data_IF_399188533121
#
_entry.id   IF_399188533121
#
_cell.length_a   1.000
_cell.length_b   1.000
_cell.length_c   1.000
_cell.angle_alpha   90.00
_cell.angle_beta   90.00
_cell.angle_gamma   90.00
#
_symmetry.space_group_name_H-M   'P 1'
#
loop_
_entity.id
_entity.type
_entity.pdbx_description
1 polymer ?
#
# COMPACT_ATOMS: atom_id res chain seq x y z
N UNK A 1 8.28 -20.56 -32.12
CA UNK A 1 6.96 -19.98 -32.10
C UNK A 1 7.13 -18.72 -32.51
N UNK A 2 6.33 -17.81 -33.15
CA UNK A 2 6.49 -16.49 -33.62
C UNK A 2 6.92 -15.42 -32.52
N UNK A 3 7.87 -14.60 -32.67
CA UNK A 3 8.63 -13.31 -31.95
C UNK A 3 7.82 -12.22 -31.30
N UNK A 4 7.48 -12.50 -30.27
CA UNK A 4 6.83 -11.10 -29.51
C UNK A 4 7.98 -10.37 -28.97
N UNK A 5 7.46 -9.02 -29.43
CA UNK A 5 7.72 -7.67 -29.21
C UNK A 5 7.25 -6.69 -28.40
N UNK A 6 7.55 -5.84 -27.72
CA UNK A 6 7.21 -4.75 -26.95
C UNK A 6 7.34 -3.18 -27.23
N UNK A 7 6.09 -2.55 -27.14
CA UNK A 7 7.03 -1.05 -27.16
C UNK A 7 6.77 -0.39 -25.83
N UNK A 8 8.13 0.10 -25.66
CA UNK A 8 8.40 0.78 -24.34
C UNK A 8 8.91 1.96 -24.41
N UNK A 9 7.81 2.65 -23.64
CA UNK A 9 8.08 4.14 -23.21
C UNK A 9 8.80 4.09 -21.80
N UNK A 10 9.90 5.03 -22.59
CA UNK A 10 11.75 5.25 -21.66
C UNK A 10 11.55 6.74 -20.91
N UNK A 11 11.66 7.23 -19.78
CA UNK A 11 11.98 8.31 -19.41
C UNK A 11 13.23 8.87 -19.64
N UNK A 12 13.09 9.26 -21.23
CA UNK A 12 13.85 9.92 -21.59
C UNK A 12 13.63 10.80 -22.62
N UNK A 13 14.16 12.19 -22.70
CA UNK A 13 13.49 13.78 -23.53
C UNK A 13 13.22 13.12 -24.37
N UNK A 14 12.81 11.97 -25.24
CA UNK A 14 12.70 11.80 -26.50
C UNK A 14 10.90 11.59 -26.49
N UNK A 15 10.20 11.81 -27.81
CA UNK A 15 9.03 11.64 -27.58
C UNK A 15 9.07 10.67 -28.90
N UNK A 16 9.58 9.72 -28.70
CA UNK A 16 9.39 8.07 -29.38
C UNK A 16 9.25 6.69 -28.43
N UNK A 17 8.74 5.56 -28.14
CA UNK A 17 8.88 4.39 -28.32
C UNK A 17 9.81 3.84 -28.89
N UNK A 18 10.46 2.83 -28.22
CA UNK A 18 11.28 1.62 -28.27
C UNK A 18 11.04 0.34 -28.01
N UNK A 19 11.20 -0.34 -29.35
CA UNK A 19 10.79 -1.72 -29.78
C UNK A 19 11.51 -2.70 -29.35
N UNK A 20 11.16 -3.34 -28.81
CA UNK A 20 12.36 -4.83 -28.26
C UNK A 20 11.67 -5.95 -28.26
N UNK A 21 12.75 -6.98 -28.78
CA UNK A 21 12.28 -8.42 -28.61
C UNK A 21 11.98 -9.26 -26.92
N UNK A 22 11.05 -10.15 -27.26
CA UNK A 22 10.81 -10.07 -25.90
C UNK A 22 11.44 -12.35 -25.60
N UNK A 23 12.34 -12.43 -24.95
CA UNK A 23 12.89 -13.91 -24.69
C UNK A 23 11.85 -14.60 -24.30
N UNK A 24 12.21 -16.13 -24.95
CA UNK A 24 11.13 -17.21 -24.52
C UNK A 24 11.05 -17.19 -22.81
N UNK A 25 11.85 -17.08 -22.00
CA UNK A 25 11.96 -17.01 -20.83
C UNK A 25 10.95 -16.16 -20.00
N UNK A 26 10.78 -15.08 -20.64
CA UNK A 26 10.09 -13.53 -20.15
C UNK A 26 8.16 -13.67 -21.31
N UNK A 27 8.05 -14.53 -21.81
CA UNK A 27 6.93 -14.29 -22.91
C UNK A 27 5.77 -14.33 -22.01
N UNK A 28 5.47 -15.00 -20.41
CA UNK A 28 4.30 -14.83 -19.91
C UNK A 28 4.10 -13.86 -18.75
N UNK A 29 5.62 -13.48 -18.36
CA UNK A 29 5.75 -12.15 -17.75
C UNK A 29 5.27 -10.72 -17.88
N UNK A 30 5.34 -10.94 -19.56
CA UNK A 30 5.16 -9.28 -20.04
C UNK A 30 3.76 -8.95 -20.56
N UNK A 31 3.59 -7.68 -19.89
CA UNK A 31 1.78 -7.05 -20.53
C UNK A 31 2.06 -5.69 -19.98
N UNK A 32 1.05 -5.14 -21.10
CA UNK A 32 0.60 -3.73 -21.00
C UNK A 32 0.33 -3.10 -19.89
N UNK A 33 1.53 -2.36 -19.19
CA UNK A 33 0.96 -1.28 -17.95
C UNK A 33 2.43 -1.82 -16.81
N UNK A 34 2.55 -2.85 -17.41
CA UNK A 34 4.49 -3.73 -16.57
C UNK A 34 5.78 -2.63 -16.90
N UNK A 35 6.16 -2.62 -15.53
CA UNK A 35 7.62 -1.64 -15.88
C UNK A 35 8.48 -3.03 -16.53
N UNK A 36 9.67 -3.08 -17.29
CA UNK A 36 10.46 -3.73 -17.97
C UNK A 36 12.18 -3.29 -17.78
N UNK A 37 12.90 -3.75 -17.76
CA UNK A 37 14.41 -3.17 -17.84
C UNK A 37 14.77 -3.94 -18.94
N UNK A 38 15.29 -2.63 -20.26
CA UNK A 38 15.61 -2.23 -21.32
C UNK A 38 17.20 -1.87 -21.36
N UNK A 39 17.73 -2.52 -22.62
CA UNK A 39 19.08 -2.00 -23.09
C UNK A 39 19.50 -0.75 -23.80
N UNK A 40 19.61 0.38 -23.48
CA UNK A 40 19.17 1.74 -23.79
C UNK A 40 20.93 2.46 -23.85
N UNK A 41 21.32 2.39 -25.07
CA UNK A 41 23.10 2.51 -25.16
C UNK A 41 23.78 1.73 -24.51
N UNK A 42 24.67 2.06 -23.57
CA UNK A 42 25.62 1.53 -22.87
C UNK A 42 25.16 1.30 -21.63
N UNK A 43 23.90 1.81 -21.41
CA UNK A 43 23.27 1.39 -19.96
C UNK A 43 21.91 0.59 -19.81
N UNK A 44 21.16 0.48 -18.65
CA UNK A 44 20.10 -0.25 -18.69
C UNK A 44 18.85 1.13 -18.28
N UNK A 45 17.89 0.73 -18.59
CA UNK A 45 16.87 1.41 -18.22
C UNK A 45 15.70 0.73 -17.60
N UNK A 46 15.03 1.59 -16.54
CA UNK A 46 13.86 0.91 -16.63
C UNK A 46 12.60 1.93 -17.51
N UNK A 47 11.58 1.22 -18.04
CA UNK A 47 10.75 1.71 -18.86
C UNK A 47 9.38 0.92 -18.61
N UNK A 48 7.95 1.72 -19.60
CA UNK A 48 6.53 0.74 -19.02
C UNK A 48 6.13 0.29 -20.35
N UNK A 49 6.08 -0.50 -20.52
CA UNK A 49 5.19 -1.59 -22.19
C UNK A 49 3.88 -1.28 -22.02
N UNK A 50 3.92 -0.07 -23.08
CA UNK A 50 2.30 0.16 -23.19
C UNK A 50 2.06 -0.56 -24.63
N UNK A 51 2.53 -1.74 -25.34
CA UNK A 51 1.89 -2.18 -26.00
C UNK A 51 2.48 -3.63 -26.54
N UNK A 52 1.83 -4.73 -26.55
CA UNK A 52 2.60 -5.79 -27.25
C UNK A 52 2.10 -6.16 -28.12
N UNK A 53 3.07 -6.77 -29.61
CA UNK A 53 3.06 -7.27 -30.29
C UNK A 53 3.13 -8.46 -30.97
N UNK A 54 2.86 -9.14 -32.12
CA UNK A 54 3.65 -10.29 -32.46
C UNK A 54 3.86 -10.14 -34.09
N UNK A 55 4.12 -8.57 -34.14
CA UNK A 55 4.50 -8.07 -35.52
C UNK A 55 5.47 -6.67 -34.96
N UNK A 56 6.36 -7.02 -35.94
CA UNK A 56 7.17 -5.52 -35.84
C UNK A 56 7.86 -5.32 -37.36
N UNK A 57 7.56 -3.80 -37.63
CA UNK A 57 8.54 -3.35 -38.88
C UNK A 57 10.05 -3.44 -38.64
N UNK A 58 10.19 -3.33 -37.71
CA UNK A 58 12.27 -3.32 -37.54
C UNK A 58 12.53 -4.56 -36.85
N UNK A 59 13.78 -4.70 -37.60
CA UNK A 59 14.80 -5.20 -37.73
C UNK A 59 16.55 -5.14 -36.98
N UNK A 60 16.67 -6.31 -36.03
CA UNK A 60 17.79 -6.29 -35.42
C UNK A 60 17.44 -5.61 -34.07
N UNK A 61 16.81 -6.06 -33.28
CA UNK A 61 16.04 -5.64 -32.15
C UNK A 61 16.64 -6.49 -30.66
N UNK A 62 17.34 -5.37 -29.90
CA UNK A 62 17.55 -5.94 -28.81
C UNK A 62 16.75 -6.97 -28.05
N UNK A 63 16.91 -7.40 -27.19
CA UNK A 63 16.01 -8.34 -25.94
C UNK A 63 15.77 -7.60 -24.60
N UNK A 64 14.59 -7.55 -24.41
CA UNK A 64 14.46 -7.72 -22.58
C UNK A 64 15.32 -7.84 -21.63
N UNK A 65 15.32 -7.28 -21.08
CA UNK A 65 16.51 -7.78 -19.79
C UNK A 65 15.54 -8.38 -18.50
N UNK A 66 14.58 -7.90 -18.34
CA UNK A 66 13.92 -8.35 -16.95
C UNK A 66 12.79 -7.85 -16.83
N UNK A 67 11.31 -8.09 -16.43
CA UNK A 67 9.88 -7.74 -16.03
C UNK A 67 9.89 -7.69 -14.33
N UNK A 68 9.54 -5.91 -14.28
CA UNK A 68 10.14 -5.80 -12.40
C UNK A 68 8.81 -6.29 -11.87
N UNK A 69 7.46 -6.50 -12.41
CA UNK A 69 6.70 -6.15 -12.16
C UNK A 69 5.44 -7.48 -12.46
N UNK A 70 4.52 -8.06 -11.04
CA UNK A 70 3.70 -9.50 -11.74
C UNK A 70 2.99 -8.69 -12.21
N UNK A 71 2.40 -7.80 -11.41
CA UNK A 71 0.84 -6.97 -12.16
C UNK A 71 1.37 -6.04 -12.54
N UNK A 72 0.41 -5.32 -13.33
CA UNK A 72 1.04 -4.11 -14.08
C UNK A 72 0.79 -2.69 -13.39
N UNK A 73 1.76 -1.76 -13.14
CA UNK A 73 2.08 -0.90 -12.38
C UNK A 73 1.06 0.18 -12.95
N UNK A 74 0.12 -0.08 -14.00
CA UNK A 74 -0.46 0.78 -14.68
C UNK A 74 -1.67 0.36 -15.49
N UNK A 75 -2.86 0.66 -15.16
CA UNK A 75 -3.85 0.79 -15.71
C UNK A 75 -4.48 1.29 -17.39
N UNK A 76 -4.98 0.66 -18.05
CA UNK A 76 -5.31 0.97 -19.62
C UNK A 76 -5.97 2.76 -19.33
N UNK A 77 -6.75 3.29 -18.55
CA UNK A 77 -6.87 4.22 -18.04
C UNK A 77 -5.84 5.41 -17.84
N UNK A 78 -5.05 4.83 -17.22
CA UNK A 78 -3.88 5.89 -16.77
C UNK A 78 -2.41 5.72 -17.31
N UNK A 79 -2.61 4.51 -18.37
CA UNK A 79 -2.07 5.07 -19.80
C UNK A 79 -2.45 5.41 -21.16
N UNK A 80 -4.03 5.72 -21.04
CA UNK A 80 -4.46 6.93 -21.48
C UNK A 80 -4.79 7.92 -21.26
N UNK A 81 -4.66 8.35 -20.24
CA UNK A 81 -4.53 9.46 -19.61
C UNK A 81 -3.23 10.57 -20.05
N UNK A 82 -2.26 9.14 -19.21
CA UNK A 82 -0.66 10.06 -19.25
C UNK A 82 -0.06 10.04 -21.00
N UNK A 83 -0.84 8.96 -21.48
CA UNK A 83 -0.30 9.55 -22.64
C UNK A 83 -0.99 10.83 -23.99
N UNK A 84 -2.57 11.06 -23.37
CA UNK A 84 -2.57 12.29 -23.69
C UNK A 84 -2.43 14.00 -22.99
N UNK A 85 -2.14 13.46 -21.40
CA UNK A 85 -0.87 14.57 -21.18
C UNK A 85 0.32 14.58 -21.80
N UNK A 86 0.74 13.26 -22.30
CA UNK A 86 2.13 13.56 -22.94
C UNK A 86 2.59 14.43 -24.13
N UNK A 87 1.05 14.06 -24.78
CA UNK A 87 0.92 14.80 -26.50
C UNK A 87 0.60 15.80 -26.38
N UNK A 88 -0.73 16.31 -25.15
CA UNK A 88 -1.03 17.47 -25.35
C UNK A 88 -0.12 18.76 -24.63
N UNK A 89 1.07 18.16 -23.62
CA UNK A 89 2.14 19.32 -23.24
C UNK A 89 3.39 19.28 -23.69
N UNK A 90 3.37 18.49 -24.88
CA UNK A 90 4.37 18.05 -25.64
C UNK A 90 5.57 17.50 -24.68
N UNK A 91 5.23 16.61 -24.13
CA UNK A 91 6.51 16.30 -23.50
C UNK A 91 6.29 14.20 -23.50
N UNK A 92 7.92 13.80 -22.84
CA UNK A 92 7.86 12.19 -23.31
C UNK A 92 6.88 11.16 -23.04
N UNK A 93 6.40 10.58 -23.87
CA UNK A 93 5.12 9.75 -22.42
C UNK A 93 6.19 9.04 -21.14
N UNK A 94 7.34 8.33 -21.54
CA UNK A 94 8.12 7.74 -20.49
C UNK A 94 8.35 8.84 -19.16
N UNK A 95 8.70 10.13 -19.43
CA UNK A 95 8.74 10.84 -18.73
C UNK A 95 7.43 11.34 -17.38
N UNK A 96 6.39 11.63 -18.67
CA UNK A 96 5.24 11.45 -17.65
C UNK A 96 4.81 10.32 -17.02
N UNK A 97 4.91 8.78 -17.71
CA UNK A 97 4.70 7.56 -16.99
C UNK A 97 5.26 7.78 -15.34
N UNK A 98 6.69 7.91 -15.65
CA UNK A 98 7.50 8.01 -14.23
C UNK A 98 7.32 9.03 -13.08
N UNK A 99 6.97 10.12 -13.59
CA UNK A 99 6.10 11.55 -12.61
C UNK A 99 4.64 10.57 -12.01
N UNK A 100 4.07 9.91 -12.89
CA UNK A 100 2.70 9.29 -12.45
C UNK A 100 3.02 7.95 -11.32
N UNK A 101 4.07 7.41 -11.20
CA UNK A 101 4.59 6.78 -10.41
C UNK A 101 4.99 7.70 -9.46
N UNK A 102 4.48 6.48 -8.22
CA UNK A 102 4.63 6.57 -6.51
C UNK A 102 6.06 7.51 -6.16
N UNK A 103 6.09 8.36 -5.36
CA UNK A 103 7.76 8.29 -5.03
C UNK A 103 7.97 7.65 -3.77
N UNK A 104 8.91 6.77 -4.39
CA UNK A 104 9.77 5.80 -3.63
C UNK A 104 9.19 4.48 -4.37
N UNK A 105 8.92 4.05 -5.69
CA UNK A 105 8.61 3.23 -6.34
C UNK A 105 9.75 2.80 -7.50
N UNK A 106 10.12 4.03 -7.37
CA UNK A 106 11.70 4.13 -8.37
C UNK A 106 12.82 3.83 -7.41
N UNK A 107 12.28 3.75 -6.32
CA UNK A 107 13.78 2.84 -5.50
C UNK A 107 13.68 1.47 -5.89
N UNK A 108 14.46 1.25 -6.99
CA UNK A 108 14.66 -0.28 -7.90
C UNK A 108 15.29 -0.95 -6.54
N UNK A 109 15.84 -0.63 -5.07
CA UNK A 109 16.86 -1.38 -4.71
C UNK A 109 16.92 -1.69 -3.81
N UNK A 110 15.41 -2.44 -3.53
CA UNK A 110 15.48 -2.42 -1.73
C UNK A 110 14.16 -3.45 -1.24
N UNK A 111 13.88 -4.02 -1.89
CA UNK A 111 12.64 -5.56 -1.82
C UNK A 111 13.70 -6.42 -1.36
N UNK A 112 13.39 -7.29 0.11
CA UNK A 112 14.34 -8.68 0.72
C UNK A 112 12.85 -9.42 -0.24
N UNK A 113 13.60 -10.73 -0.39
CA UNK A 113 13.06 -11.82 -0.36
C UNK A 113 13.13 -13.27 0.77
N UNK A 114 12.29 -13.34 1.10
CA UNK A 114 11.61 -14.26 2.64
C UNK A 114 11.52 -15.98 1.37
N UNK A 115 12.00 -16.42 2.22
CA UNK A 115 11.92 -18.00 2.49
C UNK A 115 10.30 -18.25 3.44
N UNK A 116 9.12 -19.10 1.92
CA UNK A 116 7.84 -18.91 3.13
C UNK A 116 7.71 -20.23 3.73
N UNK A 117 8.04 -21.34 3.24
CA UNK A 117 8.39 -22.59 3.65
C UNK A 117 9.62 -23.56 3.50
N UNK A 118 10.31 -24.50 4.74
CA UNK A 118 10.71 -25.55 4.58
C UNK A 118 10.36 -26.06 3.21
N UNK A 119 11.46 -26.22 2.29
CA UNK A 119 11.17 -27.13 0.92
C UNK A 119 11.53 -28.67 1.43
N UNK A 120 10.71 -29.79 0.63
CA UNK A 120 11.40 -30.92 0.71
C UNK A 120 12.48 -31.20 -0.39
N UNK A 121 13.48 -32.04 0.23
CA UNK A 121 14.08 -32.39 -0.71
C UNK A 121 13.94 -32.64 -2.32
N UNK A 122 12.97 -33.45 -2.37
CA UNK A 122 12.20 -33.96 -3.62
C UNK A 122 12.27 -32.47 -4.47
N UNK A 123 11.34 -31.41 -4.09
CA UNK A 123 10.84 -30.33 -4.75
C UNK A 123 12.37 -29.74 -5.18
N UNK A 124 12.86 -29.48 -4.61
CA UNK A 124 14.71 -28.80 -5.05
C UNK A 124 15.25 -29.61 -6.42
N UNK A 125 15.26 -31.35 -6.09
CA UNK A 125 15.95 -32.04 -7.14
C UNK A 125 15.11 -32.07 -8.62
N UNK A 126 14.07 -32.32 -8.41
CA UNK A 126 12.71 -31.84 -9.51
C UNK A 126 13.01 -30.44 -10.34
N UNK A 127 13.31 -29.46 -9.37
CA UNK A 127 13.46 -27.81 -9.81
C UNK A 127 14.74 -27.69 -11.06
N UNK A 128 15.45 -28.52 -9.75
CA UNK A 128 17.01 -28.34 -10.43
C UNK A 128 17.22 -28.71 -12.31
N UNK A 129 16.30 -30.35 -12.42
CA UNK A 129 16.15 -30.38 -13.86
C UNK A 129 15.53 -29.76 -14.71
N UNK A 130 14.12 -29.28 -14.11
CA UNK A 130 12.93 -28.23 -15.05
C UNK A 130 13.62 -26.86 -15.12
N UNK A 131 14.27 -26.35 -13.76
CA UNK A 131 14.64 -24.97 -13.79
C UNK A 131 15.91 -24.06 -12.97
N UNK A 132 17.06 -24.59 -13.62
CA UNK A 132 18.20 -24.53 -12.78
C UNK A 132 18.33 -23.39 -11.80
N UNK A 133 18.12 -22.33 -12.88
CA UNK A 133 18.25 -20.82 -12.03
C UNK A 133 17.80 -20.68 -11.46
N UNK A 134 16.15 -21.39 -10.93
CA UNK A 134 14.97 -21.19 -10.10
C UNK A 134 15.80 -22.32 -8.31
N UNK A 135 15.82 -23.10 -8.79
CA UNK A 135 16.67 -23.84 -7.99
C UNK A 135 18.30 -23.43 -7.35
N UNK A 136 18.67 -22.67 -7.77
CA UNK A 136 20.30 -22.27 -7.32
C UNK A 136 19.69 -20.57 -6.83
N UNK A 137 18.66 -20.36 -6.99
CA UNK A 137 18.31 -19.05 -6.08
C UNK A 137 17.40 -19.63 -4.69
N UNK A 138 16.77 -20.57 -5.02
CA UNK A 138 16.48 -21.36 -4.12
C UNK A 138 17.54 -21.48 -2.76
N UNK A 139 18.55 -22.61 -3.29
CA UNK A 139 19.16 -23.11 -2.26
C UNK A 139 20.10 -21.80 -1.83
N UNK A 140 20.18 -21.13 -2.62
CA UNK A 140 20.99 -20.07 -1.57
C UNK A 140 20.36 -19.21 -0.52
N UNK A 141 18.68 -19.23 -0.54
CA UNK A 141 18.04 -18.38 0.42
C UNK A 141 17.66 -19.50 1.51
N UNK A 142 18.16 -20.81 1.47
CA UNK A 142 17.91 -21.98 2.78
C UNK A 142 18.67 -21.60 2.96
N UNK A 143 20.65 -21.28 2.71
CA UNK A 143 21.75 -21.61 3.08
C UNK A 143 21.61 -19.86 4.37
N UNK A 144 21.33 -18.89 3.47
CA UNK A 144 21.11 -17.59 4.62
C UNK A 144 19.77 -17.26 5.77
N UNK A 145 19.40 -18.46 5.64
CA UNK A 145 18.01 -18.81 6.60
C UNK A 145 17.85 -17.28 7.45
N UNK A 146 17.94 -16.53 6.69
CA UNK A 146 17.39 -14.76 6.62
C UNK A 146 16.95 -13.90 4.89
N UNK A 147 15.86 -13.00 5.69
CA UNK A 147 15.40 -12.25 4.78
C UNK A 147 16.70 -12.12 3.73
N UNK A 148 17.17 -12.15 1.98
CA UNK A 148 17.91 -11.36 1.48
C UNK A 148 17.58 -10.78 0.21
N UNK A 149 18.03 -9.37 0.38
CA UNK A 149 17.55 -8.28 -0.41
C UNK A 149 18.04 -8.72 -1.91
N UNK A 150 17.06 -8.14 -2.56
CA UNK A 150 17.21 -8.71 -4.11
C UNK A 150 18.13 -7.96 -4.69
N UNK A 151 19.18 -6.94 -4.25
CA UNK A 151 20.37 -6.00 -4.65
C UNK A 151 21.06 -7.67 -4.64
N UNK A 152 21.54 -8.04 -3.26
CA UNK A 152 22.57 -9.13 -3.04
C UNK A 152 22.26 -10.02 -4.11
N UNK A 153 21.09 -10.78 -4.38
CA UNK A 153 20.69 -11.64 -5.42
C UNK A 153 21.14 -11.54 -6.72
N UNK A 154 20.76 -10.07 -7.38
CA UNK A 154 21.09 -9.40 -8.48
C UNK A 154 22.68 -9.64 -8.78
N UNK A 155 23.65 -9.41 -7.53
CA UNK A 155 25.00 -8.81 -7.74
C UNK A 155 25.50 -10.29 -7.21
N UNK A 156 24.99 -11.47 -6.64
CA UNK A 156 25.83 -12.90 -6.96
C UNK A 156 25.19 -13.50 -7.74
N UNK A 157 24.33 -13.76 -8.47
CA UNK A 157 23.77 -14.55 -9.71
C UNK A 157 24.24 -14.27 -11.20
N UNK A 158 24.17 -12.94 -11.14
CA UNK A 158 24.29 -11.55 -12.50
C UNK A 158 23.32 -12.54 -13.30
N UNK A 159 22.25 -12.85 -12.76
CA UNK A 159 21.01 -13.37 -14.20
C UNK A 159 19.86 -12.11 -14.69
N UNK A 160 20.24 -11.83 -15.63
CA UNK A 160 19.44 -11.01 -16.32
C UNK A 160 18.28 -10.64 -15.85
N UNK A 161 17.38 -11.92 -15.73
CA UNK A 161 15.91 -12.17 -15.55
C UNK A 161 15.59 -12.64 -13.81
N UNK A 162 16.40 -11.96 -13.20
CA UNK A 162 16.22 -12.07 -11.56
C UNK A 162 14.98 -11.58 -11.01
N UNK A 163 14.51 -11.04 -11.33
CA UNK A 163 12.62 -10.40 -11.20
C UNK A 163 11.94 -11.59 -11.28
N UNK A 164 11.82 -11.69 -12.75
CA UNK A 164 11.04 -13.12 -13.12
C UNK A 164 11.25 -14.36 -12.46
N UNK A 165 12.23 -14.57 -12.23
CA UNK A 165 12.35 -15.50 -11.23
C UNK A 165 11.96 -15.67 -10.03
N UNK A 166 11.83 -14.60 -9.28
CA UNK A 166 11.86 -14.24 -7.90
C UNK A 166 9.78 -14.28 -8.20
N UNK A 167 9.14 -13.99 -8.91
CA UNK A 167 7.90 -13.46 -9.06
C UNK A 167 7.27 -14.96 -9.22
N UNK A 168 8.26 -15.47 -10.41
CA UNK A 168 7.44 -17.07 -10.75
C UNK A 168 7.79 -18.09 -9.71
N UNK A 169 8.64 -17.72 -8.56
CA UNK A 169 9.05 -18.38 -6.99
C UNK A 169 8.29 -18.11 -5.68
N UNK A 170 7.39 -16.87 -6.10
CA UNK A 170 6.32 -16.14 -5.54
C UNK A 170 5.11 -16.99 -5.67
N UNK A 171 4.86 -16.66 -7.02
CA UNK A 171 3.49 -17.78 -7.37
C UNK A 171 3.73 -19.20 -7.40
N UNK A 172 4.79 -19.74 -7.29
CA UNK A 172 4.65 -21.30 -6.51
C UNK A 172 4.72 -21.10 -5.06
N UNK A 173 4.63 -20.41 -4.49
CA UNK A 173 4.37 -20.16 -3.18
C UNK A 173 5.81 -20.64 -2.14
N UNK A 174 6.62 -20.34 -2.81
CA UNK A 174 8.41 -20.72 -1.80
C UNK A 174 8.89 -19.56 -1.29
N UNK A 175 8.77 -18.27 -2.11
CA UNK A 175 9.09 -17.21 -1.38
C UNK A 175 8.08 -16.47 -1.47
N UNK A 176 8.32 -14.77 -0.60
CA UNK A 176 7.77 -14.10 -0.39
C UNK A 176 7.93 -12.66 -0.65
N UNK A 177 7.83 -11.83 -1.14
CA UNK A 177 8.41 -10.76 -1.79
C UNK A 177 8.52 -9.41 -0.93
N UNK A 178 8.92 -9.03 -0.07
CA UNK A 178 8.74 -8.02 1.20
C UNK A 178 9.35 -6.68 0.51
N UNK A 179 8.71 -5.51 -0.25
CA UNK A 179 9.03 -4.53 -0.55
C UNK A 179 9.51 -3.77 0.24
N UNK A 180 10.40 -3.42 0.59
CA UNK A 180 11.22 -2.57 1.97
C UNK A 180 11.68 -1.68 1.22
N UNK A 181 11.53 -0.15 2.00
CA UNK A 181 12.04 0.98 1.73
C UNK A 181 13.26 0.66 2.37
N UNK A 182 14.75 0.98 2.94
CA UNK A 182 15.53 0.54 4.16
C UNK A 182 15.64 1.31 4.77
N UNK A 183 16.37 1.25 6.13
CA UNK A 183 17.24 1.65 6.99
C UNK A 183 17.84 2.92 6.62
N UNK A 184 17.09 3.93 6.38
CA UNK A 184 16.88 5.64 7.26
C UNK A 184 16.37 5.96 6.86
N UNK A 185 15.49 6.17 7.84
CA UNK A 185 13.83 7.23 8.40
C UNK A 185 12.88 6.33 7.65
N UNK A 186 12.76 5.07 7.16
CA UNK A 186 11.26 4.79 7.53
C UNK A 186 11.08 3.21 7.54
N UNK A 187 11.60 2.48 8.68
CA UNK A 187 11.28 1.36 9.26
C UNK A 187 9.62 0.87 9.57
N UNK A 188 8.95 0.29 9.04
CA UNK A 188 8.04 -0.41 9.62
C UNK A 188 7.32 -0.67 11.10
N UNK A 189 7.20 0.17 11.64
CA UNK A 189 6.98 0.39 12.97
C UNK A 189 6.45 -0.63 13.36
N UNK A 190 6.66 -1.97 14.57
CA UNK A 190 5.98 -2.83 14.70
C UNK A 190 5.92 -2.53 16.40
N UNK A 191 4.80 -2.17 16.81
CA UNK A 191 4.48 -1.52 17.89
C UNK A 191 3.87 -3.00 18.66
N UNK A 192 4.18 -3.13 19.99
CA UNK A 192 3.95 -4.09 20.88
C UNK A 192 2.29 -3.36 21.40
N UNK A 193 1.42 -4.86 20.93
CA UNK A 193 -0.01 -4.25 21.68
C UNK A 193 -0.23 -5.29 22.47
N UNK A 194 -1.22 -5.27 23.13
CA UNK A 194 -2.23 -5.47 24.56
C UNK A 194 -3.49 -5.79 24.60
N UNK A 195 -4.13 -7.47 24.70
CA UNK A 195 -4.99 -7.22 24.48
C UNK A 195 -5.39 -8.52 25.89
N UNK A 196 -6.44 -8.55 26.45
CA UNK A 196 -7.12 -9.33 27.25
C UNK A 196 -7.53 -10.62 26.09
N UNK A 197 -6.86 -11.82 26.57
CA UNK A 197 -7.26 -12.93 26.26
C UNK A 197 -8.35 -13.50 25.92
N UNK A 198 -8.55 -14.16 24.66
CA UNK A 198 -9.56 -14.37 23.95
C UNK A 198 -10.44 -14.97 25.31
N UNK A 199 -10.62 -15.67 25.70
CA UNK A 199 -10.61 -16.76 26.75
C UNK A 199 -11.33 -16.44 27.97
N UNK A 200 -10.99 -14.99 28.33
CA UNK A 200 -11.57 -13.85 29.33
C UNK A 200 -12.33 -13.09 28.88
N UNK A 201 -12.03 -12.12 27.49
CA UNK A 201 -12.57 -11.32 26.88
C UNK A 201 -14.12 -11.67 26.72
N UNK A 202 -14.61 -12.78 26.22
CA UNK A 202 -15.90 -13.29 25.77
C UNK A 202 -16.62 -14.21 27.33
N UNK A 203 -15.89 -14.03 28.19
CA UNK A 203 -16.47 -14.53 29.50
C UNK A 203 -16.12 -13.81 30.62
N UNK A 204 -17.08 -12.52 31.03
CA UNK A 204 -16.68 -11.13 32.23
C UNK A 204 -16.89 -11.97 32.94
N UNK A 205 -17.33 -12.55 33.66
CA UNK A 205 -17.52 -13.78 35.19
C UNK A 205 -16.08 -13.40 35.86
N UNK A 206 -15.38 -14.31 34.55
CA UNK A 206 -14.29 -15.44 34.63
C UNK A 206 -13.13 -14.39 35.21
N UNK A 207 -13.30 -13.20 34.07
CA UNK A 207 -12.24 -11.98 34.40
C UNK A 207 -12.21 -11.35 35.92
N UNK A 208 -13.57 -11.08 36.31
CA UNK A 208 -13.96 -10.86 37.72
C UNK A 208 -13.54 -11.30 39.18
N UNK A 209 -13.57 -12.77 39.14
CA UNK A 209 -13.17 -13.67 40.03
C UNK A 209 -11.78 -13.40 40.07
N UNK A 210 -11.08 -13.05 38.90
CA UNK A 210 -9.33 -13.18 38.76
C UNK A 210 -8.97 -11.68 39.19
N UNK A 211 -9.86 -10.71 38.65
CA UNK A 211 -10.09 -9.42 39.47
C UNK A 211 -9.71 -9.01 41.17
N UNK A 212 -10.66 -9.95 41.64
CA UNK A 212 -11.28 -9.89 42.76
C UNK A 212 -9.62 -10.60 43.83
N UNK A 213 -9.48 -11.82 43.08
CA UNK A 213 -8.51 -12.76 43.57
C UNK A 213 -6.79 -11.79 43.75
N UNK A 214 -6.58 -10.77 42.57
CA UNK A 214 -5.63 -10.39 42.33
C UNK A 214 -5.27 -8.93 42.90
N UNK A 215 -6.69 -8.44 43.44
CA UNK A 215 -6.69 -6.75 44.36
C UNK A 215 -6.22 -7.02 45.92
N UNK A 216 -6.15 -8.38 46.29
CA UNK A 216 -5.21 -8.42 47.67
C UNK A 216 -4.06 -8.81 47.71
N UNK A 217 -3.25 -8.78 46.29
CA UNK A 217 -1.88 -9.52 46.21
C UNK A 217 -1.29 -8.74 44.99
N UNK A 218 -1.35 -8.01 44.51
CA UNK A 218 -1.03 -7.29 42.95
C UNK A 218 -2.08 -6.54 42.45
N UNK A 219 -1.82 -4.87 43.88
CA UNK A 219 -2.98 -3.70 42.71
C UNK A 219 -2.54 -3.22 41.10
N UNK A 220 -1.23 -3.36 41.39
CA UNK A 220 -0.90 -3.20 39.94
C UNK A 220 -1.41 -3.73 38.68
N UNK A 221 -1.36 -5.28 38.52
CA UNK A 221 -2.09 -6.28 37.69
C UNK A 221 -3.94 -6.01 37.66
N UNK A 222 -4.40 -5.81 38.70
CA UNK A 222 -5.88 -4.98 38.42
C UNK A 222 -5.82 -3.83 38.07
N UNK A 223 -5.46 -2.73 38.23
CA UNK A 223 -5.33 -1.66 37.24
C UNK A 223 -5.20 -2.12 35.89
N UNK A 224 -4.25 -2.86 35.64
CA UNK A 224 -4.24 -2.90 33.98
C UNK A 224 -5.13 -3.54 33.21
N UNK A 225 -5.69 -4.54 33.75
CA UNK A 225 -6.84 -5.18 33.73
C UNK A 225 -7.90 -4.74 33.41
N UNK A 226 -8.11 -3.94 34.77
CA UNK A 226 -9.12 -2.56 34.63
C UNK A 226 -9.37 -1.80 33.39
N UNK A 227 -8.12 -1.04 33.13
CA UNK A 227 -7.84 -0.34 31.76
C UNK A 227 -8.20 -1.05 30.68
N UNK A 228 -7.65 -2.23 30.81
CA UNK A 228 -7.80 -2.66 29.07
C UNK A 228 -9.42 -3.12 29.24
N UNK A 229 -10.11 -3.92 30.35
CA UNK A 229 -11.11 -4.00 30.69
C UNK A 229 -12.23 -2.35 29.94
N UNK A 230 -12.09 -1.41 30.28
CA UNK A 230 -12.72 -0.27 30.24
C UNK A 230 -12.39 0.44 28.71
N UNK A 231 -11.46 -0.12 27.91
CA UNK A 231 -10.87 -0.05 26.78
C UNK A 231 -11.68 -0.83 25.95
N UNK A 232 -11.70 -2.08 26.10
CA UNK A 232 -12.70 -3.16 25.72
C UNK A 232 -14.56 -3.04 25.37
N UNK A 233 -14.84 -2.64 26.50
CA UNK A 233 -16.31 -1.61 26.56
C UNK A 233 -16.33 -0.21 26.16
N UNK A 234 -15.57 -0.06 25.26
CA UNK A 234 -15.80 0.98 23.98
C UNK A 234 -15.28 0.95 23.16
N UNK A 235 -15.05 -0.93 22.72
CA UNK A 235 -14.73 -1.44 21.56
C UNK A 235 -13.40 -1.39 20.64
N UNK A 236 -13.03 -0.93 21.74
CA UNK A 236 -11.10 -1.43 21.29
C UNK A 236 -10.82 -2.64 21.85
N UNK A 237 -10.70 -3.13 21.31
CA UNK A 237 -10.53 -4.68 21.34
C UNK A 237 -8.12 -5.10 21.96
N UNK A 238 -7.79 -4.20 21.72
CA UNK A 238 -6.02 -3.81 21.61
C UNK A 238 -5.82 -2.44 21.76
N UNK A 239 -4.49 -2.38 22.80
CA UNK A 239 -3.96 -0.96 23.19
C UNK A 239 -2.85 -1.17 23.25
N UNK A 240 -1.76 0.10 22.66
CA UNK A 240 -0.28 -0.07 22.75
C UNK A 240 0.26 -0.19 24.36
N UNK A 241 1.01 -1.13 24.14
CA UNK A 241 1.73 -1.88 25.32
C UNK A 241 2.54 -0.19 26.05
N UNK A 242 3.29 0.45 25.17
CA UNK A 242 3.64 1.98 25.76
C UNK A 242 2.70 2.73 26.41
N UNK A 243 1.22 3.15 25.62
CA UNK A 243 0.63 3.49 26.49
C UNK A 243 -0.06 2.94 27.89
N UNK A 244 -0.02 1.78 27.59
CA UNK A 244 -0.69 0.83 28.83
C UNK A 244 0.08 0.82 30.24
N UNK A 245 1.47 0.95 29.57
CA UNK A 245 2.77 1.50 30.79
C UNK A 245 2.70 2.66 31.08
N UNK A 246 2.48 4.00 30.07
CA UNK A 246 2.37 5.49 30.36
C UNK A 246 0.73 5.70 31.50
N UNK A 247 0.23 4.95 31.04
CA UNK A 247 -1.15 5.12 31.63
C UNK A 247 -1.31 4.60 33.31
N UNK A 248 -0.89 3.52 33.22
CA UNK A 248 -1.10 2.86 34.72
C UNK A 248 0.43 3.38 35.15
N UNK A 249 1.35 3.43 34.83
CA UNK A 249 2.44 3.47 35.08
C UNK A 249 3.14 2.43 35.62
N UNK A 250 2.83 1.01 34.95
CA UNK A 250 3.03 0.09 35.35
C UNK A 250 4.72 -0.51 34.71
N UNK A 251 5.40 -1.92 35.88
CA UNK A 251 6.64 -2.08 35.31
C UNK A 251 6.26 -3.09 33.85
N UNK A 252 7.29 -3.36 32.84
CA UNK A 252 7.19 -4.57 31.55
C UNK A 252 7.06 -5.68 32.69
N UNK A 253 7.54 -6.07 33.79
CA UNK A 253 7.81 -7.10 34.25
C UNK A 253 6.37 -7.17 34.63
N UNK A 254 5.30 -6.74 35.02
CA UNK A 254 3.93 -6.75 35.62
C UNK A 254 3.13 -7.34 34.49
N UNK A 255 3.68 -7.01 33.31
CA UNK A 255 2.81 -6.63 32.21
C UNK A 255 2.99 -8.40 31.53
N UNK A 256 4.39 -9.03 31.82
CA UNK A 256 4.73 -10.44 31.38
C UNK A 256 4.70 -11.83 32.31
N UNK A 257 4.11 -10.89 33.11
CA UNK A 257 3.47 -12.10 34.53
C UNK A 257 2.20 -12.32 34.18
N UNK A 258 1.71 -11.34 33.81
CA UNK A 258 0.03 -11.56 33.61
C UNK A 258 -0.24 -11.84 32.38
N UNK A 259 0.72 -12.03 31.01
CA UNK A 259 0.82 -12.89 29.96
C UNK A 259 1.53 -14.02 30.75
N UNK A 260 2.17 -14.35 30.86
CA UNK A 260 2.44 -15.87 31.10
C UNK A 260 0.95 -16.49 32.40
N UNK A 261 0.01 -15.29 32.72
CA UNK A 261 -0.47 -16.27 33.42
C UNK A 261 -1.73 -16.75 32.74
N UNK A 262 -1.78 -16.15 31.11
CA UNK A 262 -2.72 -16.22 30.02
C UNK A 262 -3.51 -15.57 30.24
N UNK A 263 -3.39 -14.33 31.40
CA UNK A 263 -4.57 -13.16 31.04
C UNK A 263 -4.92 -12.45 30.10
N UNK A 264 -3.57 -12.31 29.29
CA UNK A 264 -2.84 -10.54 28.57
C UNK A 264 -2.42 -11.99 27.32
N UNK A 265 -2.62 -10.99 25.79
CA UNK A 265 -1.48 -11.45 24.82
C UNK A 265 -0.55 -10.08 24.63
N UNK A 266 0.14 -10.49 23.92
CA UNK A 266 1.40 -9.75 23.54
C UNK A 266 2.07 -10.00 22.54
N UNK A 267 1.07 -9.32 21.59
CA UNK A 267 1.88 -9.60 19.95
C UNK A 267 2.09 -8.11 19.52
N UNK A 268 2.92 -8.32 18.51
CA UNK A 268 3.63 -7.13 17.21
C UNK A 268 2.53 -7.20 16.34
N UNK A 269 2.19 -5.77 16.30
CA UNK A 269 1.19 -5.47 15.30
C UNK A 269 1.88 -4.45 14.36
N UNK A 270 1.76 -4.50 12.56
CA UNK A 270 1.98 -3.55 11.90
C UNK A 270 1.49 -2.10 12.53
N UNK A 271 2.04 -1.01 13.10
CA UNK A 271 1.71 0.37 13.28
C UNK A 271 1.95 0.90 12.11
N UNK A 272 1.01 1.78 11.03
CA UNK A 272 0.79 2.33 10.29
C UNK A 272 1.36 3.47 11.23
N UNK A 273 2.30 4.18 10.33
CA UNK A 273 2.71 5.33 10.66
C UNK A 273 1.38 6.48 9.70
N UNK A 274 0.10 6.51 11.16
CA UNK A 274 -1.00 8.09 10.50
C UNK A 274 -0.17 9.12 10.81
N UNK A 275 -0.29 9.96 9.87
CA UNK A 275 -0.06 11.41 10.22
C UNK A 275 -1.41 11.83 10.94
N UNK A 276 -1.53 12.42 11.98
CA UNK A 276 -3.00 12.64 12.77
C UNK A 276 -2.32 14.12 12.87
N UNK A 277 -3.44 14.85 13.03
CA UNK A 277 -3.93 16.05 12.84
C UNK A 277 -4.44 16.58 14.26
N UNK A 278 -3.75 17.20 15.29
CA UNK A 278 -4.43 17.50 16.24
C UNK A 278 -4.98 18.97 15.59
N UNK A 279 -6.38 18.28 16.09
CA UNK A 279 -7.45 19.72 16.13
C UNK A 279 -8.79 19.07 16.05
N UNK A 280 -9.75 19.60 17.25
CA UNK A 280 -10.92 19.28 17.93
C UNK A 280 -11.99 20.09 17.42
N UNK A 281 -13.06 19.65 16.46
CA UNK A 281 -14.07 20.61 16.29
C UNK A 281 -15.09 19.95 16.80
N UNK A 282 -15.91 21.03 17.67
CA UNK A 282 -17.08 20.05 18.20
C UNK A 282 -17.93 19.56 16.98
N UNK A 283 -18.40 18.38 17.45
CA UNK A 283 -19.60 17.56 16.65
C UNK A 283 -20.89 18.20 16.28
N UNK A 284 -21.00 19.02 15.23
CA UNK A 284 -22.39 19.71 15.00
C UNK A 284 -22.99 18.64 13.69
N UNK A 285 -24.36 18.29 14.22
CA UNK A 285 -24.93 17.78 13.03
C UNK A 285 -25.78 19.23 12.33
N UNK A 286 -25.10 18.87 11.10
CA UNK A 286 -25.67 20.07 9.95
C UNK A 286 -26.51 19.93 9.22
N UNK A 287 -27.52 20.57 8.81
CA UNK A 287 -28.84 20.30 8.39
C UNK A 287 -28.50 21.25 6.72
N UNK A 288 -28.60 20.72 5.51
CA UNK A 288 -28.82 21.03 4.34
C UNK A 288 -29.68 22.16 3.90
N UNK A 289 -29.80 23.71 3.93
CA UNK A 289 -30.33 23.76 3.16
C UNK A 289 -31.08 23.98 2.22
N UNK A 290 -32.35 24.40 1.26
CA UNK A 290 -32.86 24.05 0.41
C UNK A 290 -31.63 24.41 -1.42
N UNK A 291 -31.00 25.30 -1.03
CA UNK A 291 -29.66 25.15 -2.36
C UNK A 291 -28.89 24.53 -2.44
N UNK A 292 -28.27 23.92 -1.16
CA UNK A 292 -27.08 22.79 -0.97
C UNK A 292 -28.03 21.35 -1.21
N UNK A 293 -29.22 20.95 -0.88
CA UNK A 293 -30.26 19.91 -1.27
C UNK A 293 -30.56 20.07 -2.43
N UNK A 294 -30.55 21.08 -3.38
CA UNK A 294 -31.30 21.14 -4.88
C UNK A 294 -30.04 20.77 -5.76
N UNK A 295 -28.48 20.94 -4.86
CA UNK A 295 -27.36 20.74 -5.99
C UNK A 295 -27.17 19.05 -5.49
N UNK A 296 -27.48 18.85 -4.22
CA UNK A 296 -27.17 17.24 -4.06
C UNK A 296 -27.85 16.55 -4.85
N UNK A 297 -29.12 17.14 -4.88
CA UNK A 297 -29.86 15.90 -5.61
C UNK A 297 -29.40 15.83 -7.32
N UNK A 298 -28.57 17.12 -7.90
CA UNK A 298 -28.46 16.72 -9.14
C UNK A 298 -27.09 16.02 -9.03
N UNK A 299 -26.31 16.07 -8.55
CA UNK A 299 -25.11 15.14 -8.03
C UNK A 299 -25.48 13.98 -8.26
N UNK A 300 -26.21 13.64 -7.14
CA UNK A 300 -27.29 12.09 -6.81
C UNK A 300 -27.92 11.55 -8.25
N UNK A 301 -28.30 12.36 -9.27
CA UNK A 301 -28.92 11.97 -10.25
C UNK A 301 -27.78 11.62 -11.51
N UNK A 302 -26.69 12.20 -11.25
CA UNK A 302 -25.44 11.48 -11.97
C UNK A 302 -24.83 10.22 -11.43
N UNK A 303 -24.52 10.35 -10.05
CA UNK A 303 -23.83 9.26 -9.67
C UNK A 303 -24.99 8.31 -9.96
N UNK A 304 -26.14 7.93 -9.53
CA UNK A 304 -27.32 6.67 -10.01
C UNK A 304 -27.48 6.16 -11.87
N UNK A 305 -27.15 7.67 -12.40
CA UNK A 305 -26.98 7.12 -13.89
C UNK A 305 -25.71 6.48 -14.30
N UNK A 306 -24.75 6.52 -13.74
CA UNK A 306 -23.16 5.95 -13.73
C UNK A 306 -22.97 6.83 -14.76
N UNK A 307 -22.96 8.22 -15.67
CA UNK A 307 -22.42 8.59 -16.30
C UNK A 307 -21.63 10.07 -15.97
N UNK A 308 -20.64 10.06 -16.62
CA UNK A 308 -20.00 11.36 -16.76
C UNK A 308 -20.12 12.63 -16.78
N UNK A 309 -20.22 13.08 -15.85
CA UNK A 309 -20.60 14.38 -15.67
C UNK A 309 -19.96 15.19 -14.85
N UNK A 310 -19.70 17.24 -15.30
CA UNK A 310 -19.29 17.76 -14.79
C UNK A 310 -20.18 19.20 -13.91
N UNK A 311 -19.75 19.37 -12.59
CA UNK A 311 -20.50 20.54 -12.39
C UNK A 311 -19.34 21.53 -11.46
N UNK A 312 -19.64 22.74 -11.28
CA UNK A 312 -19.28 23.92 -11.22
C UNK A 312 -20.60 24.21 -9.76
N UNK A 313 -20.07 23.98 -8.37
CA UNK A 313 -20.26 24.18 -7.25
C UNK A 313 -20.05 25.73 -6.77
N UNK A 314 -20.34 26.43 -6.98
CA UNK A 314 -20.81 27.93 -6.98
C UNK A 314 -21.26 28.38 -5.37
N UNK A 315 -20.04 29.17 -4.63
CA UNK A 315 -20.72 29.51 -3.44
C UNK A 315 -19.55 30.25 -2.71
N UNK A 316 -19.53 31.26 -2.23
CA UNK A 316 -18.93 32.40 -1.02
C UNK A 316 -18.45 30.85 0.20
N UNK A 317 -16.86 31.38 0.29
CA UNK A 317 -16.37 31.05 1.74
C UNK A 317 -17.49 30.80 2.74
N UNK A 318 -17.38 29.73 3.67
CA UNK A 318 -18.66 29.62 4.68
C UNK A 318 -19.91 28.98 4.44
N UNK A 319 -20.47 29.11 2.51
CA UNK A 319 -22.07 28.95 1.98
C UNK A 319 -21.96 27.27 2.17
N UNK A 320 -21.11 26.26 3.39
CA UNK A 320 -21.30 24.84 3.33
C UNK A 320 -20.43 24.25 2.06
N UNK A 321 -20.43 24.46 1.05
CA UNK A 321 -19.81 23.77 0.27
C UNK A 321 -18.75 22.50 0.53
N UNK A 322 -18.12 22.50 1.06
CA UNK A 322 -17.86 21.16 1.93
C UNK A 322 -18.55 20.09 2.57
N UNK A 323 -19.49 20.60 3.06
CA UNK A 323 -21.13 19.70 3.43
C UNK A 323 -21.45 18.72 2.20
N UNK A 324 -21.66 19.55 0.91
CA UNK A 324 -22.39 18.73 -0.30
C UNK A 324 -20.96 17.69 -0.82
N UNK A 325 -20.00 18.21 -0.81
CA UNK A 325 -18.72 17.22 -1.11
C UNK A 325 -19.14 15.74 0.03
N UNK A 326 -18.65 15.95 1.06
CA UNK A 326 -19.06 15.12 2.11
C UNK A 326 -20.39 14.29 1.77
N UNK A 327 -21.86 14.98 1.57
CA UNK A 327 -22.82 14.17 1.92
C UNK A 327 -23.18 13.65 0.09
N UNK A 328 -22.20 13.94 -0.96
CA UNK A 328 -22.35 13.35 -2.52
C UNK A 328 -21.11 12.23 -1.86
N UNK A 329 -20.09 12.08 -1.56
CA UNK A 329 -19.18 10.91 -1.13
C UNK A 329 -19.61 10.32 -0.27
N UNK A 330 -20.63 10.43 0.54
CA UNK A 330 -21.15 9.11 1.43
C UNK A 330 -22.07 8.37 0.20
N UNK A 331 -22.80 9.31 -0.51
CA UNK A 331 -23.75 8.23 -1.76
C UNK A 331 -22.59 6.96 -2.43
N UNK A 332 -21.44 7.75 -3.04
CA UNK A 332 -20.29 6.95 -3.60
C UNK A 332 -20.15 5.91 -2.41
N UNK A 333 -19.47 6.13 -1.25
CA UNK A 333 -19.28 4.82 -1.05
C UNK A 333 -20.39 4.18 -0.55
N UNK A 334 -21.56 4.33 -0.36
CA UNK A 334 -22.76 3.23 -0.05
C UNK A 334 -22.69 2.20 -1.52
N UNK A 335 -22.33 2.89 -2.62
CA UNK A 335 -22.31 2.29 -3.50
C UNK A 335 -21.06 1.16 -4.27
N UNK A 336 -19.94 0.83 -2.49
CA UNK A 336 -18.70 0.28 -2.56
C UNK A 336 -17.69 1.07 -3.81
N UNK A 337 -18.03 2.26 -4.43
CA UNK A 337 -16.93 2.98 -4.81
C UNK A 337 -16.23 3.81 -3.96
N UNK A 338 -14.81 4.53 -4.87
CA UNK A 338 -14.01 5.48 -3.69
C UNK A 338 -14.13 6.86 -4.38
N UNK A 339 -13.34 7.69 -3.72
CA UNK A 339 -13.53 9.02 -3.90
C UNK A 339 -12.04 9.88 -3.57
N UNK A 340 -11.94 10.80 -5.01
CA UNK A 340 -10.91 11.60 -5.11
C UNK A 340 -11.28 12.85 -4.46
N UNK A 341 -10.50 13.81 -3.53
CA UNK A 341 -10.24 15.07 -3.01
C UNK A 341 -9.40 15.41 -3.32
N UNK A 342 -9.15 16.42 -4.56
CA UNK A 342 -8.35 17.33 -4.76
C UNK A 342 -8.54 18.69 -3.91
N UNK A 343 -7.08 19.47 -3.36
CA UNK A 343 -7.20 20.69 -2.43
C UNK A 343 -5.97 21.12 -3.27
N UNK A 344 -5.70 22.58 -3.07
CA UNK A 344 -4.86 23.30 -3.01
C UNK A 344 -3.80 23.05 -1.94
N UNK A 345 -2.59 23.01 -2.75
CA UNK A 345 -1.30 22.57 -1.52
C UNK A 345 -1.24 23.32 -0.52
N UNK A 346 -1.50 24.41 -0.43
CA UNK A 346 -1.68 25.18 0.94
C UNK A 346 -3.10 24.88 1.35
N UNK A 347 -3.67 24.38 1.18
CA UNK A 347 -5.55 24.16 1.50
C UNK A 347 -5.35 22.93 1.71
N UNK A 348 -4.82 22.21 1.98
CA UNK A 348 -4.52 20.77 2.81
C UNK A 348 -4.60 21.11 3.86
N UNK A 349 -5.26 21.81 4.97
CA UNK A 349 -5.66 21.90 6.68
C UNK A 349 -5.88 21.40 6.96
N UNK A 350 -5.34 21.00 8.11
CA UNK A 350 -5.64 19.91 9.25
C UNK A 350 -7.22 20.06 9.13
N UNK A 351 -7.77 20.84 9.16
CA UNK A 351 -9.45 20.87 9.15
C UNK A 351 -10.18 20.66 8.28
N UNK A 352 -10.01 20.55 6.67
CA UNK A 352 -10.23 19.87 5.77
C UNK A 352 -9.87 18.29 5.98
N UNK A 353 -8.87 17.96 5.91
CA UNK A 353 -8.74 16.46 6.59
C UNK A 353 -9.21 16.01 7.81
N UNK A 354 -9.12 16.66 9.27
CA UNK A 354 -9.96 16.13 10.30
C UNK A 354 -11.34 16.30 9.98
N UNK A 355 -12.31 16.96 8.99
CA UNK A 355 -13.67 16.92 8.59
C UNK A 355 -13.89 15.85 7.83
N UNK A 356 -12.97 15.21 6.84
CA UNK A 356 -13.45 14.26 5.90
C UNK A 356 -13.26 12.95 7.65
N UNK A 357 -12.37 12.70 7.97
CA UNK A 357 -11.94 11.87 8.91
C UNK A 357 -12.80 11.56 9.75
N UNK A 358 -13.99 12.80 10.76
CA UNK A 358 -15.08 12.85 11.09
C UNK A 358 -16.08 11.69 10.54
N UNK A 359 -16.21 12.05 9.66
CA UNK A 359 -17.06 11.93 8.48
C UNK A 359 -17.41 10.69 8.04
N UNK A 360 -16.02 10.22 8.60
CA UNK A 360 -15.94 9.14 7.31
C UNK A 360 -14.69 7.88 7.78
N UNK A 361 -14.68 8.46 9.10
CA UNK A 361 -13.15 7.61 10.32
C UNK A 361 -11.97 7.12 9.02
N UNK A 362 -11.50 5.89 9.09
CA UNK A 362 -10.07 5.22 8.99
C UNK A 362 -10.31 4.98 7.96
N UNK A 363 -10.68 5.14 6.90
CA UNK A 363 -11.11 4.87 5.12
C UNK A 363 -10.38 6.67 4.60
N UNK A 364 -10.16 7.15 5.06
CA UNK A 364 -9.69 8.43 4.27
C UNK A 364 -8.26 8.24 4.73
N UNK A 365 -7.80 8.02 2.92
CA UNK A 365 -6.32 8.66 3.19
C UNK A 365 -6.02 10.01 2.91
N UNK A 366 -4.32 10.36 3.16
CA UNK A 366 -3.92 11.78 3.03
C UNK A 366 -2.68 11.53 2.43
N UNK A 367 -2.47 12.15 1.18
CA UNK A 367 -1.60 12.73 0.27
C UNK A 367 -1.21 13.85 0.39
N UNK A 368 0.72 13.92 0.98
CA UNK A 368 0.96 15.52 0.46
C UNK A 368 2.72 15.45 0.31
N UNK A 369 2.81 16.92 0.46
CA UNK A 369 4.45 16.87 0.36
C UNK A 369 4.69 17.10 1.90
N UNK A 370 4.03 17.47 3.10
CA UNK A 370 5.11 17.37 4.22
C UNK A 370 4.89 16.21 4.89
N UNK A 371 4.78 15.19 3.92
CA UNK A 371 4.74 13.71 4.61
C UNK A 371 6.24 13.06 4.09
N UNK A 372 7.03 11.89 4.89
CA UNK A 372 7.63 11.60 4.30
C UNK A 372 7.45 10.41 3.40
N UNK A 373 8.51 9.81 2.54
CA UNK A 373 8.58 8.84 1.53
C UNK A 373 7.89 7.58 1.91
N UNK A 374 8.16 7.71 3.38
CA UNK A 374 7.63 6.06 3.61
C UNK A 374 6.27 6.39 3.73
N UNK A 375 5.78 7.64 4.48
CA UNK A 375 4.17 7.59 4.68
C UNK A 375 3.51 7.72 3.53
N UNK A 376 4.11 8.62 2.35
CA UNK A 376 3.53 8.83 1.21
C UNK A 376 3.22 6.99 0.41
N UNK A 377 4.36 6.34 0.81
CA UNK A 377 4.04 5.00 0.06
C UNK A 377 3.34 4.01 0.47
N UNK A 378 3.34 3.79 2.02
CA UNK A 378 2.51 3.43 2.83
C UNK A 378 1.25 3.93 2.29
N UNK A 379 0.55 4.93 2.42
CA UNK A 379 -0.36 5.48 2.03
C UNK A 379 -1.03 5.24 0.42
N UNK A 380 0.30 5.47 -0.58
CA UNK A 380 -0.18 4.60 -1.94
C UNK A 380 -1.07 3.13 -1.37
N UNK A 381 0.13 2.26 -0.59
CA UNK A 381 -0.63 0.84 -0.83
C UNK A 381 -1.76 0.72 -0.41
N UNK A 382 -2.25 1.59 1.15
CA UNK A 382 -3.63 1.02 1.50
C UNK A 382 -4.43 1.73 0.46
N UNK A 383 -4.21 2.46 -0.27
CA UNK A 383 -5.40 3.21 -1.76
C UNK A 383 -5.40 1.84 -2.38
N UNK A 384 -4.48 1.45 -2.65
CA UNK A 384 -4.09 0.30 -4.19
C UNK A 384 -4.67 -0.93 -3.18
N UNK A 385 -4.79 -1.23 -1.86
CA UNK A 385 -5.56 -2.11 -1.64
C UNK A 385 -7.17 -2.51 -1.10
N UNK A 386 -7.29 -0.79 -1.25
CA UNK A 386 -8.82 -0.81 -0.47
C UNK A 386 -9.02 -0.63 -0.01
N UNK A 387 -8.01 -0.31 1.08
CA UNK A 387 -8.05 0.14 2.76
C UNK A 387 -8.56 1.47 2.73
N UNK A 388 -8.01 2.53 2.25
CA UNK A 388 -8.83 4.14 1.86
C UNK A 388 -9.40 4.24 0.56
N UNK A 389 -10.86 4.31 1.13
CA UNK A 389 -11.64 5.00 0.08
C UNK A 389 -11.77 6.22 -0.45
N UNK A 390 -11.66 7.02 0.55
CA UNK A 390 -11.21 8.53 0.19
C UNK A 390 -9.92 8.88 0.14
N UNK A 391 -9.54 9.49 -1.13
CA UNK A 391 -8.11 10.21 -1.11
C UNK A 391 -8.08 11.62 -0.95
N UNK A 392 -7.72 12.16 -0.39
CA UNK A 392 -7.50 13.65 0.43
C UNK A 392 -5.88 14.39 -0.19
N UNK A 393 -5.68 15.02 -1.09
CA UNK A 393 -3.99 15.57 -1.40
C UNK A 393 -4.22 16.83 -2.65
N UNK A 394 -3.06 17.44 -2.75
CA UNK A 394 -2.39 17.90 -3.68
C UNK A 394 -2.92 17.51 -5.00
N UNK A 395 -2.83 18.40 -6.08
CA UNK A 395 -1.98 17.95 -7.26
C UNK A 395 -1.09 16.85 -7.54
#
# INVERSE_FOLDING_TARGET
>A
MKNLYVNVALPVPVNKLFTYIVPDELRDDVAVGKRVIVPFGEQELTGIIVEVSTQSGWHRLKEIKDVLDRVPAFSEEMLKLTKWVADYYLASWGEVLKTALPAGTVLESRSIVRLRRQLEPEVLSNMEKSSPKKAEVLKFLISQNSPVAIKTLKNKFHFKNIYSILHSLETLGYVEIERYLPEQKAKIKFEKFVSISKSYADNSKKLTQVIEELEKTSPKQVEILLFLLARLKKGESEVLLSDLLRVTGASMQTVKKLAERGLIEIYKKEAIRKFEYEFDEPDKKFELNEYQKKALIEIKKAIDSESFKTFLLYGVTGSGKTQIYIEAIKEIIKLGKTAIVLVPEISLTPQIVNRFKKSFGDIVGVLHSRMSIGERYDSWRMIKNGVYKIVIGPR
#
